data_IF_997951921065
#
_entry.id   IF_997951921065
#
_cell.length_a   1.000
_cell.length_b   1.000
_cell.length_c   1.000
_cell.angle_alpha   90.00
_cell.angle_beta   90.00
_cell.angle_gamma   90.00
#
_symmetry.space_group_name_H-M   'P 1'
#
loop_
_entity.id
_entity.type
_entity.pdbx_description
1 polymer ?
#
# COMPACT_ATOMS: atom_id res chain seq x y z
N UNK A 1 -24.09 -23.29 7.26
CA UNK A 1 -23.59 -24.14 7.27
C UNK A 1 -23.58 -24.48 8.79
N UNK A 2 -24.02 -23.10 9.79
CA UNK A 2 -24.61 -24.24 10.81
C UNK A 2 -25.99 -24.14 11.28
N UNK A 3 -26.75 -23.98 10.43
CA UNK A 3 -28.30 -24.23 10.29
C UNK A 3 -28.27 -26.21 9.90
N UNK A 4 -27.40 -26.73 9.42
CA UNK A 4 -27.33 -28.42 9.18
C UNK A 4 -27.22 -29.23 10.74
N UNK A 5 -26.44 -28.11 11.78
CA UNK A 5 -26.52 -28.77 12.87
C UNK A 5 -26.78 -28.49 13.90
N UNK A 6 -27.96 -27.51 13.67
CA UNK A 6 -29.30 -27.23 14.31
C UNK A 6 -29.97 -28.70 14.28
N UNK A 7 -30.29 -29.48 13.93
CA UNK A 7 -31.47 -30.64 14.02
C UNK A 7 -30.42 -31.93 14.20
N UNK A 8 -30.96 -32.50 15.39
CA UNK A 8 -29.98 -33.93 16.26
C UNK A 8 -30.63 -34.62 15.16
N UNK A 9 -29.98 -35.27 14.42
CA UNK A 9 -29.68 -36.07 13.10
C UNK A 9 -29.40 -37.33 13.50
N UNK A 10 -28.59 -37.68 14.48
CA UNK A 10 -28.17 -39.00 14.75
C UNK A 10 -28.82 -39.23 16.48
N UNK A 11 -29.54 -40.57 15.90
CA UNK A 11 -29.87 -41.65 17.51
C UNK A 11 -28.87 -42.31 17.86
N UNK A 12 -29.25 -43.14 19.06
CA UNK A 12 -28.62 -43.96 19.60
C UNK A 12 -27.58 -43.71 19.99
N UNK A 13 -26.46 -44.74 20.44
CA UNK A 13 -24.70 -44.51 20.86
C UNK A 13 -24.40 -43.67 20.10
N UNK A 14 -24.70 -43.73 18.41
CA UNK A 14 -23.81 -42.59 17.53
C UNK A 14 -24.33 -41.36 18.13
N UNK A 15 -25.53 -41.13 18.37
CA UNK A 15 -26.05 -39.95 18.52
C UNK A 15 -25.09 -39.22 20.10
N UNK A 16 -25.12 -39.89 21.27
CA UNK A 16 -24.05 -40.23 22.43
C UNK A 16 -22.86 -39.43 22.54
N UNK A 17 -21.72 -40.04 21.53
CA UNK A 17 -20.81 -39.96 21.21
C UNK A 17 -20.56 -38.53 20.24
N UNK A 18 -21.36 -38.54 19.55
CA UNK A 18 -21.57 -37.28 18.33
C UNK A 18 -21.88 -35.83 19.01
N UNK A 19 -22.29 -35.95 20.32
CA UNK A 19 -22.65 -34.49 21.40
C UNK A 19 -21.10 -33.63 21.41
N UNK A 20 -20.47 -33.98 21.38
CA UNK A 20 -19.26 -33.73 21.98
C UNK A 20 -18.23 -33.00 20.90
N UNK A 21 -18.55 -33.52 20.04
CA UNK A 21 -18.11 -32.94 18.06
C UNK A 21 -18.99 -32.65 18.12
N UNK A 22 -20.33 -32.54 17.82
CA UNK A 22 -21.30 -31.49 17.26
C UNK A 22 -20.87 -30.19 17.80
N UNK A 23 -20.67 -29.88 19.09
CA UNK A 23 -20.73 -29.43 19.96
C UNK A 23 -19.51 -28.22 19.37
N UNK A 24 -18.29 -28.88 19.55
CA UNK A 24 -17.24 -28.37 18.90
C UNK A 24 -17.10 -27.65 16.87
N UNK A 25 -17.98 -28.78 16.30
CA UNK A 25 -18.26 -28.02 15.01
C UNK A 25 -18.91 -26.55 14.96
N UNK A 26 -20.28 -26.98 15.88
CA UNK A 26 -20.77 -25.83 15.75
C UNK A 26 -20.06 -24.24 16.97
N UNK A 27 -19.44 -24.23 18.04
CA UNK A 27 -18.26 -23.06 18.21
C UNK A 27 -17.61 -22.59 16.85
N UNK A 28 -17.16 -23.55 16.09
CA UNK A 28 -15.85 -23.43 15.31
C UNK A 28 -16.56 -23.01 14.16
N UNK A 29 -18.09 -23.19 13.84
CA UNK A 29 -18.39 -22.45 12.98
C UNK A 29 -18.92 -21.72 13.21
N UNK A 30 -19.51 -20.83 14.73
CA UNK A 30 -20.03 -19.72 14.98
C UNK A 30 -18.84 -18.62 15.15
N UNK A 31 -17.61 -19.08 15.55
CA UNK A 31 -16.56 -18.36 15.64
C UNK A 31 -16.08 -17.57 14.16
N UNK A 32 -15.83 -18.39 13.13
CA UNK A 32 -15.82 -18.11 11.47
C UNK A 32 -17.12 -16.82 11.13
N UNK A 33 -18.33 -17.20 11.82
CA UNK A 33 -19.43 -16.36 11.50
C UNK A 33 -18.90 -14.99 12.12
N UNK A 34 -18.86 -14.92 13.53
CA UNK A 34 -18.44 -13.47 14.52
C UNK A 34 -17.30 -13.06 13.83
N UNK A 35 -16.13 -13.80 12.89
CA UNK A 35 -15.26 -13.13 11.96
C UNK A 35 -15.52 -12.02 11.06
N UNK A 36 -16.91 -12.70 10.94
CA UNK A 36 -17.66 -12.04 9.19
C UNK A 36 -17.27 -13.69 8.28
N UNK A 37 -17.09 -14.44 8.29
CA UNK A 37 -16.85 -15.03 6.76
C UNK A 37 -17.74 -16.39 6.93
N UNK A 38 -19.54 -16.30 7.49
CA UNK A 38 -20.26 -17.21 6.98
C UNK A 38 -20.38 -17.34 5.78
N UNK A 39 -20.17 -16.66 4.70
CA UNK A 39 -20.23 -16.72 3.23
C UNK A 39 -19.11 -17.43 2.44
N UNK A 40 -18.31 -18.00 3.32
CA UNK A 40 -17.18 -18.84 2.48
C UNK A 40 -17.43 -20.36 2.95
N UNK A 41 -17.14 -21.14 1.99
CA UNK A 41 -17.84 -22.99 2.25
C UNK A 41 -16.29 -23.53 2.47
N UNK A 42 -16.39 -24.54 3.30
CA UNK A 42 -15.23 -25.08 3.99
C UNK A 42 -14.33 -26.01 3.20
N UNK A 43 -14.59 -26.21 2.15
CA UNK A 43 -14.09 -26.78 0.74
C UNK A 43 -13.12 -25.49 -0.12
N UNK A 44 -13.18 -24.21 0.28
CA UNK A 44 -12.61 -23.16 -0.39
C UNK A 44 -10.89 -23.36 -0.23
N UNK A 45 -10.16 -23.20 -0.91
CA UNK A 45 -8.91 -23.11 -1.18
C UNK A 45 -8.15 -22.37 -0.38
N UNK A 46 -7.28 -22.53 0.73
CA UNK A 46 -6.92 -21.37 1.22
C UNK A 46 -5.74 -20.31 0.36
N UNK A 47 -5.42 -20.66 -0.89
CA UNK A 47 -4.81 -20.07 -1.63
C UNK A 47 -5.46 -18.53 -2.47
N UNK A 48 -6.87 -18.90 -2.24
CA UNK A 48 -7.74 -18.66 -3.21
C UNK A 48 -8.29 -17.10 -2.16
N UNK A 49 -8.08 -17.18 -0.77
CA UNK A 49 -8.36 -16.12 -0.03
C UNK A 49 -7.50 -14.94 0.23
N UNK A 50 -8.10 -13.84 0.33
CA UNK A 50 -7.52 -12.41 0.37
C UNK A 50 -6.94 -12.66 1.63
N UNK A 51 -5.69 -11.43 1.79
CA UNK A 51 -4.98 -11.39 3.27
C UNK A 51 -5.91 -11.34 4.74
N UNK A 52 -7.17 -10.11 4.48
CA UNK A 52 -8.20 -10.14 5.43
C UNK A 52 -8.75 -11.16 5.88
N UNK A 53 -9.36 -12.11 4.95
CA UNK A 53 -10.06 -13.05 5.13
C UNK A 53 -8.63 -14.62 5.87
N UNK A 54 -7.78 -14.63 4.99
CA UNK A 54 -6.82 -15.68 5.86
C UNK A 54 -6.44 -15.13 7.42
N UNK A 55 -6.22 -14.09 7.63
CA UNK A 55 -6.08 -13.71 8.60
C UNK A 55 -7.24 -13.66 9.71
N UNK A 56 -8.80 -13.44 9.50
CA UNK A 56 -9.64 -13.42 10.29
C UNK A 56 -10.15 -15.10 10.57
N UNK A 57 -9.66 -16.17 9.59
CA UNK A 57 -9.60 -17.45 9.89
C UNK A 57 -8.89 -18.01 11.24
N UNK A 58 -7.50 -17.17 10.86
CA UNK A 58 -6.24 -17.44 11.72
C UNK A 58 -6.77 -17.05 13.34
N UNK A 59 -7.92 -15.93 13.20
CA UNK A 59 -8.28 -15.29 14.71
C UNK A 59 -9.47 -16.37 15.09
N UNK A 60 -10.77 -16.51 14.31
CA UNK A 60 -11.35 -17.45 14.77
C UNK A 60 -10.99 -18.67 15.31
N UNK A 61 -9.71 -19.46 14.38
CA UNK A 61 -9.32 -20.74 15.09
C UNK A 61 -8.13 -20.38 16.22
N UNK A 62 -7.84 -19.20 16.67
CA UNK A 62 -7.07 -19.49 18.26
C UNK A 62 -8.29 -18.79 19.06
N UNK A 63 -9.39 -18.61 18.47
CA UNK A 63 -10.31 -18.26 20.00
C UNK A 63 -10.68 -19.75 20.45
N UNK A 64 -11.11 -20.73 19.26
CA UNK A 64 -11.27 -21.73 19.23
C UNK A 64 -10.08 -22.75 19.88
N UNK A 65 -9.33 -22.17 20.09
CA UNK A 65 -8.07 -23.07 20.77
C UNK A 65 -8.43 -23.01 22.62
N UNK A 66 -8.60 -21.70 22.94
CA UNK A 66 -9.08 -21.40 24.54
C UNK A 66 -7.98 -20.84 25.09
N UNK A 67 -6.84 -20.80 24.38
CA UNK A 67 -5.71 -20.54 25.50
C UNK A 67 -5.77 -19.15 26.44
N UNK A 68 -5.19 -19.38 27.42
CA UNK A 68 -5.53 -18.38 28.24
C UNK A 68 -4.05 -17.69 28.52
N UNK A 69 -3.44 -16.69 29.25
CA UNK A 69 -2.76 -15.99 29.57
C UNK A 69 -1.57 -16.18 28.12
N UNK A 70 -2.16 -15.75 27.61
CA UNK A 70 -1.59 -15.29 25.54
C UNK A 70 -1.24 -13.97 25.45
N UNK A 71 -0.38 -13.84 24.62
CA UNK A 71 -0.21 -12.01 24.09
C UNK A 71 -0.64 -12.60 22.58
N UNK A 72 -1.95 -11.96 22.54
CA UNK A 72 -2.00 -11.73 20.70
C UNK A 72 -1.43 -10.44 20.18
N UNK A 73 -1.05 -10.62 19.07
CA UNK A 73 -0.59 -9.50 18.58
C UNK A 73 -1.20 -9.15 16.98
N UNK A 74 -2.23 -8.42 16.88
CA UNK A 74 -3.06 -8.30 15.32
C UNK A 74 -2.76 -7.03 14.93
N UNK A 75 -2.71 -7.32 13.04
CA UNK A 75 -1.79 -6.30 12.53
C UNK A 75 -3.45 -5.53 11.60
N UNK A 76 -3.25 -5.08 11.54
CA UNK A 76 -5.22 -4.13 10.95
C UNK A 76 -6.19 -5.23 10.58
N UNK A 77 -7.13 -6.38 11.76
CA UNK A 77 -7.59 -7.23 11.31
C UNK A 77 -8.88 -6.68 10.76
N UNK A 78 -9.20 -5.24 10.74
CA UNK A 78 -10.46 -4.93 10.01
C UNK A 78 -10.09 -4.63 8.48
N UNK A 79 -9.25 -4.79 7.74
CA UNK A 79 -8.83 -5.22 6.46
C UNK A 79 -9.87 -6.32 6.00
N UNK A 80 -10.73 -5.67 5.13
CA UNK A 80 -11.19 -6.05 3.81
C UNK A 80 -12.85 -6.68 4.75
N UNK A 81 -13.11 -5.84 5.58
CA UNK A 81 -14.20 -5.89 6.68
C UNK A 81 -15.24 -5.05 6.38
N UNK A 82 -16.06 -4.57 6.30
CA UNK A 82 -17.21 -3.63 5.98
C UNK A 82 -17.69 -3.26 7.40
N UNK A 83 -17.92 -2.02 7.20
CA UNK A 83 -18.22 -1.07 8.35
C UNK A 83 -19.17 -1.88 9.62
N UNK A 84 -20.01 -2.34 8.77
CA UNK A 84 -21.32 -2.82 9.54
C UNK A 84 -20.82 -4.35 9.98
N UNK A 85 -20.29 -4.99 9.70
CA UNK A 85 -19.37 -6.30 10.57
C UNK A 85 -17.98 -5.97 11.84
N UNK A 86 -17.82 -5.00 11.32
CA UNK A 86 -16.83 -4.43 12.79
C UNK A 86 -17.42 -4.33 14.19
N UNK A 87 -18.62 -4.49 14.25
CA UNK A 87 -18.52 -4.51 15.67
C UNK A 87 -18.84 -6.10 16.20
N UNK A 88 -18.66 -7.01 15.22
CA UNK A 88 -18.77 -8.72 15.50
C UNK A 88 -17.02 -8.84 15.91
N UNK A 89 -16.37 -7.84 14.81
CA UNK A 89 -14.98 -8.31 15.37
C UNK A 89 -14.30 -7.85 16.11
N UNK A 90 -14.82 -6.28 16.86
CA UNK A 90 -14.80 -5.86 18.54
C UNK A 90 -14.65 -6.85 19.18
N UNK A 91 -16.37 -7.43 19.08
CA UNK A 91 -17.06 -8.18 20.29
C UNK A 91 -16.15 -9.55 20.42
N UNK A 92 -15.49 -9.97 19.07
CA UNK A 92 -14.56 -11.27 19.15
C UNK A 92 -13.06 -10.93 19.93
N UNK A 93 -12.71 -9.47 19.92
CA UNK A 93 -11.48 -9.51 20.44
C UNK A 93 -11.82 -9.21 21.67
N UNK A 94 -12.61 -8.46 22.30
CA UNK A 94 -13.07 -8.22 23.83
C UNK A 94 -13.27 -9.82 24.26
N UNK A 95 -13.56 -10.88 23.67
CA UNK A 95 -13.55 -12.37 24.19
C UNK A 95 -12.82 -12.74 24.20
N UNK A 96 -11.42 -12.63 23.47
CA UNK A 96 -10.59 -12.72 23.85
C UNK A 96 -9.90 -12.45 24.37
N UNK A 97 -9.91 -11.51 25.27
CA UNK A 97 -9.44 -10.45 26.61
C UNK A 97 -9.79 -10.99 27.55
N UNK A 98 -11.54 -10.97 27.40
CA UNK A 98 -12.12 -11.51 28.62
C UNK A 98 -11.59 -13.02 29.11
N UNK A 99 -11.13 -14.11 28.25
CA UNK A 99 -10.63 -14.97 28.66
C UNK A 99 -9.21 -14.97 29.34
N UNK A 100 -8.67 -14.17 29.95
CA UNK A 100 -7.36 -14.02 30.55
C UNK A 100 -6.40 -13.55 29.41
N UNK A 101 -6.28 -13.42 28.31
CA UNK A 101 -5.49 -12.82 27.27
C UNK A 101 -4.92 -11.26 26.74
N UNK A 102 -3.80 -10.77 26.63
CA UNK A 102 -3.58 -9.65 26.10
C UNK A 102 -3.84 -9.19 24.41
N UNK A 103 -4.41 -8.54 23.74
CA UNK A 103 -4.20 -8.36 22.99
C UNK A 103 -4.71 -7.15 22.14
N UNK A 104 -3.11 -6.99 21.63
CA UNK A 104 -2.35 -5.88 21.05
C UNK A 104 -2.98 -5.50 19.52
N UNK A 105 -3.81 -4.43 18.82
CA UNK A 105 -4.21 -4.27 18.10
C UNK A 105 -3.20 -3.21 17.18
N UNK A 106 -2.54 -3.12 15.85
CA UNK A 106 -2.47 -2.49 15.41
C UNK A 106 -3.57 -1.63 14.28
N UNK A 107 -4.34 -0.87 14.42
CA UNK A 107 -5.56 -0.48 13.75
C UNK A 107 -5.63 1.14 13.40
N UNK A 108 -6.34 1.40 12.68
CA UNK A 108 -6.55 2.84 11.90
C UNK A 108 -8.25 3.13 11.77
N UNK A 109 -8.74 2.08 12.12
CA UNK A 109 -10.45 1.92 12.53
C UNK A 109 -10.79 3.11 13.39
N UNK A 110 -11.86 4.17 13.36
CA UNK A 110 -12.10 4.93 14.61
C UNK A 110 -13.18 4.31 15.51
N UNK A 111 -14.11 3.22 15.04
CA UNK A 111 -14.61 2.37 16.20
C UNK A 111 -13.80 1.47 17.14
N UNK A 112 -12.89 1.21 16.31
CA UNK A 112 -12.01 0.21 17.24
C UNK A 112 -11.15 1.25 18.22
N UNK A 113 -10.52 2.19 17.78
CA UNK A 113 -9.83 3.11 18.27
C UNK A 113 -10.87 3.95 19.47
N UNK A 114 -11.97 4.02 19.78
CA UNK A 114 -12.87 4.61 20.60
C UNK A 114 -13.31 3.34 21.65
N UNK A 115 -13.41 2.24 21.30
CA UNK A 115 -13.82 0.97 21.68
C UNK A 115 -12.30 0.83 22.97
N UNK A 116 -11.12 0.88 22.60
CA UNK A 116 -9.98 0.20 23.14
C UNK A 116 -9.61 1.08 24.64
N UNK A 117 -9.48 -0.13 25.18
CA UNK A 117 -8.98 0.23 27.27
C UNK A 117 -7.94 1.06 26.96
N UNK A 118 -6.86 0.68 25.92
CA UNK A 118 -5.42 1.45 26.16
C UNK A 118 -4.94 1.75 24.59
N UNK A 119 -4.99 2.86 24.49
CA UNK A 119 -4.05 3.39 22.95
C UNK A 119 -2.69 4.20 23.74
N UNK A 120 -2.08 3.46 22.31
CA UNK A 120 -0.78 4.20 22.06
C UNK A 120 -0.85 4.71 20.69
N UNK A 121 -0.23 6.28 21.04
CA UNK A 121 -0.21 6.62 19.45
C UNK A 121 1.28 6.94 19.31
N UNK A 122 1.76 6.26 18.04
CA UNK A 122 3.05 6.12 17.68
C UNK A 122 3.04 7.23 16.31
N UNK A 123 4.01 8.11 16.62
CA UNK A 123 4.55 9.45 15.46
C UNK A 123 5.67 10.21 15.36
N UNK A 124 5.67 11.55 15.40
CA UNK A 124 4.41 12.24 14.74
C UNK A 124 4.41 12.04 13.45
N UNK A 125 5.30 11.35 12.53
CA UNK A 125 4.83 11.22 11.06
C UNK A 125 5.43 9.55 10.75
N UNK A 126 5.66 9.29 9.50
CA UNK A 126 6.40 7.97 9.18
C UNK A 126 7.87 7.85 9.06
N UNK A 127 7.83 6.58 8.87
CA UNK A 127 9.32 6.50 8.65
C UNK A 127 10.44 7.02 9.98
N UNK A 128 11.66 7.77 9.21
CA UNK A 128 12.91 8.31 9.92
C UNK A 128 12.51 9.27 10.54
N UNK A 129 10.89 9.58 10.60
CA UNK A 129 10.61 11.26 11.03
C UNK A 129 9.28 10.48 12.28
N UNK A 130 9.31 9.13 11.90
CA UNK A 130 8.51 8.80 13.26
C UNK A 130 8.84 7.57 14.83
N UNK A 131 8.10 7.09 15.25
CA UNK A 131 8.93 6.12 16.11
C UNK A 131 9.23 6.48 17.46
N UNK A 132 8.56 7.19 17.57
CA UNK A 132 8.01 8.21 19.11
C UNK A 132 6.66 7.91 19.63
N UNK A 133 6.57 7.34 21.17
CA UNK A 133 5.19 7.66 21.35
C UNK A 133 4.56 9.03 21.84
N UNK A 134 3.59 9.57 20.80
CA UNK A 134 2.91 10.79 20.97
C UNK A 134 1.87 10.84 21.58
N UNK A 135 1.10 9.57 22.69
CA UNK A 135 0.50 9.22 23.54
C UNK A 135 0.22 8.01 23.69
N UNK A 136 -0.13 7.84 25.12
CA UNK A 136 -0.41 6.42 25.93
C UNK A 136 -1.23 6.73 27.12
N UNK A 137 -2.41 6.02 26.76
CA UNK A 137 -3.23 6.12 27.72
C UNK A 137 -4.87 5.75 27.48
N UNK A 138 -5.80 6.05 28.34
CA UNK A 138 -7.14 5.58 27.66
C UNK A 138 -8.25 6.44 26.75
N UNK A 139 -9.12 6.38 26.28
CA UNK A 139 -9.80 7.09 25.37
C UNK A 139 -9.93 8.65 25.70
N UNK A 140 -10.56 8.53 27.09
CA UNK A 140 -10.63 9.97 27.75
C UNK A 140 -9.65 10.51 27.95
N UNK A 141 -8.22 10.48 28.08
CA UNK A 141 -7.34 10.87 28.11
C UNK A 141 -6.82 11.62 26.61
N UNK A 142 -7.32 10.28 25.73
CA UNK A 142 -6.69 10.79 24.19
C UNK A 142 -7.36 11.88 23.38
N UNK A 143 -8.20 11.70 23.92
CA UNK A 143 -9.43 13.27 23.50
C UNK A 143 -9.18 14.44 24.08
N UNK A 144 -8.11 14.85 24.91
CA UNK A 144 -7.60 15.72 25.45
C UNK A 144 -6.13 16.25 24.97
N UNK A 145 -5.36 15.02 24.31
CA UNK A 145 -4.36 14.85 23.79
C UNK A 145 -4.08 15.70 22.62
N UNK A 146 -4.17 16.76 22.29
CA UNK A 146 -3.68 17.68 21.42
C UNK A 146 -2.56 17.61 20.42
N UNK A 147 -1.14 16.81 21.29
CA UNK A 147 -0.23 16.85 20.09
C UNK A 147 -0.56 15.00 19.10
N UNK A 148 -1.35 14.54 19.67
CA UNK A 148 -1.43 13.19 18.76
C UNK A 148 -2.36 13.32 17.58
N UNK A 149 -1.87 13.27 16.41
CA UNK A 149 -2.50 13.53 15.37
C UNK A 149 -3.88 12.59 15.03
N UNK A 150 -3.52 11.36 15.87
CA UNK A 150 -4.71 10.33 15.54
C UNK A 150 -6.09 10.97 16.40
N UNK A 151 -5.89 11.72 17.56
CA UNK A 151 -6.50 12.58 18.61
C UNK A 151 -7.36 13.58 17.56
N UNK A 152 -7.25 14.23 16.83
CA UNK A 152 -6.96 15.44 16.08
C UNK A 152 -7.89 14.93 14.61
N UNK A 153 -7.57 13.99 14.42
CA UNK A 153 -8.86 13.10 13.48
C UNK A 153 -10.13 12.61 14.31
N UNK A 154 -9.68 11.48 14.97
CA UNK A 154 -10.71 10.82 15.57
C UNK A 154 -11.68 12.04 16.43
N UNK A 155 -11.30 13.04 17.14
CA UNK A 155 -12.29 13.78 18.56
C UNK A 155 -12.28 15.04 18.05
N UNK A 156 -11.13 15.40 17.29
CA UNK A 156 -10.37 16.78 17.08
C UNK A 156 -10.90 17.56 15.80
N UNK A 157 -10.49 18.60 15.13
CA UNK A 157 -11.05 19.46 14.23
C UNK A 157 -10.93 18.99 12.60
N UNK A 158 -9.81 18.03 13.02
CA UNK A 158 -9.02 18.07 11.61
C UNK A 158 -10.12 16.54 10.81
N UNK A 159 -10.65 16.96 9.61
CA UNK A 159 -11.48 16.00 8.98
C UNK A 159 -11.07 15.94 7.57
N UNK A 160 -11.29 14.84 6.88
CA UNK A 160 -10.76 15.03 5.02
C UNK A 160 -12.08 15.82 4.83
N UNK A 161 -11.49 17.56 4.28
CA UNK A 161 -12.64 18.06 3.57
C UNK A 161 -13.13 17.14 2.16
N UNK A 162 -14.57 17.02 2.25
CA UNK A 162 -15.29 16.77 0.88
C UNK A 162 -15.30 17.47 0.18
N UNK A 163 -14.61 17.93 -0.84
CA UNK A 163 -14.75 18.54 -1.74
C UNK A 163 -15.95 18.48 -2.79
N UNK A 164 -17.18 19.43 -2.97
CA UNK A 164 -18.50 19.77 -3.42
C UNK A 164 -18.07 18.83 -4.96
N UNK A 165 -19.11 17.82 -5.50
CA UNK A 165 -19.03 16.61 -6.42
C UNK A 165 -18.81 18.01 -7.60
N UNK A 166 -17.47 18.06 -8.58
CA UNK A 166 -17.13 17.87 -9.70
C UNK A 166 -18.49 17.51 -10.67
N UNK A 167 -19.22 18.43 -12.00
CA UNK A 167 -20.06 17.80 -12.93
C UNK A 167 -19.32 16.21 -12.61
N UNK A 168 -19.96 14.88 -13.24
CA UNK A 168 -19.56 13.56 -13.36
C UNK A 168 -18.73 14.73 -15.31
N UNK A 169 -17.88 13.56 -15.35
CA UNK A 169 -17.43 13.96 -16.89
C UNK A 169 -18.24 12.45 -17.19
N UNK A 170 -18.79 13.35 -19.08
CA UNK A 170 -18.59 12.28 -19.84
C UNK A 170 -18.08 12.00 -20.70
N UNK A 171 -17.19 11.06 -20.40
CA UNK A 171 -16.11 10.52 -21.74
C UNK A 171 -16.88 9.32 -21.84
N UNK A 172 -17.98 9.08 -21.96
CA UNK A 172 -18.91 7.64 -22.17
C UNK A 172 -18.52 6.50 -21.44
N UNK A 173 -18.91 5.24 -21.65
CA UNK A 173 -19.27 4.23 -20.10
C UNK A 173 -18.63 2.96 -20.85
N UNK A 174 -17.96 1.92 -20.30
CA UNK A 174 -18.12 0.95 -20.23
C UNK A 174 -19.07 -0.08 -19.39
N UNK A 175 -19.78 -0.88 -20.55
CA UNK A 175 -20.87 -1.72 -20.09
C UNK A 175 -20.16 -3.45 -20.14
N UNK A 176 -20.58 -4.43 -18.71
CA UNK A 176 -19.76 -5.86 -18.65
C UNK A 176 -21.66 -6.08 -18.59
N UNK A 177 -22.07 -6.75 -19.64
CA UNK A 177 -23.19 -7.60 -19.36
C UNK A 177 -23.28 -9.03 -18.99
N UNK A 178 -24.30 -9.33 -18.24
CA UNK A 178 -24.42 -10.74 -17.89
C UNK A 178 -23.28 -11.56 -17.06
N UNK A 179 -22.58 -10.51 -15.79
CA UNK A 179 -22.03 -11.29 -15.00
C UNK A 179 -22.57 -12.38 -14.42
N UNK A 180 -21.98 -13.62 -14.51
CA UNK A 180 -22.48 -14.60 -13.74
C UNK A 180 -21.37 -15.31 -12.75
N UNK A 181 -19.94 -15.02 -12.98
CA UNK A 181 -19.19 -15.72 -12.17
C UNK A 181 -19.38 -15.89 -10.40
N UNK A 182 -18.78 -16.84 -10.08
CA UNK A 182 -18.56 -17.57 -8.50
C UNK A 182 -20.36 -17.24 -7.86
N UNK A 183 -20.66 -16.13 -7.31
CA UNK A 183 -22.07 -16.08 -6.50
C UNK A 183 -22.99 -14.67 -7.47
N UNK A 184 -21.97 -14.19 -8.65
CA UNK A 184 -22.79 -13.03 -8.98
C UNK A 184 -24.14 -13.40 -9.61
N UNK A 185 -25.14 -13.09 -9.59
CA UNK A 185 -26.84 -13.19 -10.29
C UNK A 185 -26.83 -12.49 -11.61
N UNK A 186 -26.51 -12.74 -12.74
CA UNK A 186 -26.55 -12.40 -13.97
C UNK A 186 -26.63 -10.82 -14.14
N UNK A 187 -25.59 -10.18 -13.43
CA UNK A 187 -25.67 -8.83 -13.26
C UNK A 187 -24.76 -7.96 -14.45
N UNK A 188 -25.55 -6.65 -14.62
CA UNK A 188 -25.04 -5.65 -15.48
C UNK A 188 -24.03 -4.55 -14.30
N UNK A 189 -22.73 -4.14 -15.73
CA UNK A 189 -22.26 -3.09 -14.76
C UNK A 189 -22.07 -2.18 -15.71
N UNK A 190 -22.51 -0.48 -15.40
CA UNK A 190 -21.45 0.27 -16.20
C UNK A 190 -20.62 0.99 -15.36
N UNK A 191 -19.68 1.54 -16.00
CA UNK A 191 -18.77 2.60 -15.13
C UNK A 191 -18.55 3.99 -16.37
N UNK A 192 -19.04 5.09 -16.41
CA UNK A 192 -18.68 6.23 -16.48
C UNK A 192 -17.04 6.78 -16.36
N UNK A 193 -16.60 6.43 -17.54
CA UNK A 193 -15.36 6.80 -18.04
C UNK A 193 -15.22 8.66 -17.36
N UNK A 194 -14.06 8.55 -17.21
CA UNK A 194 -13.16 10.31 -16.39
C UNK A 194 -13.77 10.60 -15.37
N UNK A 195 -14.02 9.19 -14.59
CA UNK A 195 -14.58 10.05 -13.18
C UNK A 195 -14.03 8.84 -12.03
N UNK A 196 -13.89 9.36 -10.36
CA UNK A 196 -13.57 8.33 -9.57
C UNK A 196 -14.87 7.91 -9.13
N UNK A 197 -14.60 6.19 -9.52
CA UNK A 197 -15.90 5.51 -9.28
C UNK A 197 -15.67 4.41 -8.03
N UNK A 198 -16.20 4.33 -7.18
CA UNK A 198 -16.29 3.10 -5.92
C UNK A 198 -16.96 1.98 -6.11
N UNK A 199 -16.65 1.23 -5.75
CA UNK A 199 -17.37 -0.07 -5.45
C UNK A 199 -17.61 -0.19 -4.08
N UNK A 200 -18.61 -0.47 -3.42
CA UNK A 200 -19.18 -0.74 -2.04
C UNK A 200 -19.57 -1.86 -1.94
N UNK A 201 -19.68 -2.93 -0.91
CA UNK A 201 -20.54 -3.51 -0.31
C UNK A 201 -19.87 -4.75 0.57
N UNK A 202 -20.46 -5.04 0.90
CA UNK A 202 -20.13 -6.14 2.17
C UNK A 202 -18.96 -7.21 1.87
N UNK A 203 -18.81 -7.78 2.77
CA UNK A 203 -17.72 -8.98 2.38
C UNK A 203 -18.37 -9.94 2.11
N UNK A 204 -17.55 -11.14 0.55
CA UNK A 204 -18.54 -11.99 -0.03
C UNK A 204 -19.68 -11.52 -1.18
N UNK A 205 -19.61 -9.90 -0.81
CA UNK A 205 -20.94 -9.74 -1.94
C UNK A 205 -20.38 -9.76 -3.79
N UNK A 206 -19.47 -10.26 -3.86
CA UNK A 206 -18.64 -10.36 -5.22
C UNK A 206 -18.06 -9.01 -5.88
N UNK A 207 -17.46 -8.07 -4.94
CA UNK A 207 -16.75 -7.05 -5.56
C UNK A 207 -15.72 -7.67 -6.32
N UNK A 208 -14.95 -8.28 -5.42
CA UNK A 208 -13.48 -8.39 -6.02
C UNK A 208 -13.67 -9.61 -7.51
N UNK A 209 -14.58 -10.48 -7.41
CA UNK A 209 -15.38 -11.42 -8.66
C UNK A 209 -15.51 -10.20 -10.04
N UNK A 210 -16.47 -9.48 -9.53
CA UNK A 210 -17.06 -8.20 -10.77
C UNK A 210 -15.62 -7.75 -11.58
N UNK A 211 -14.52 -6.95 -10.17
CA UNK A 211 -13.77 -6.06 -10.97
C UNK A 211 -12.53 -7.03 -11.30
N UNK A 212 -12.08 -7.72 -10.10
CA UNK A 212 -10.93 -8.22 -10.42
C UNK A 212 -10.86 -9.58 -11.13
N UNK A 213 -11.50 -10.03 -11.00
CA UNK A 213 -11.77 -11.35 -11.49
C UNK A 213 -12.48 -11.42 -13.02
N UNK A 214 -13.61 -10.45 -13.53
CA UNK A 214 -14.43 -10.45 -14.45
C UNK A 214 -13.76 -9.07 -15.25
N UNK A 215 -13.76 -7.97 -15.26
CA UNK A 215 -13.81 -6.62 -15.93
C UNK A 215 -12.02 -6.58 -15.91
N UNK A 216 -11.63 -6.37 -14.97
CA UNK A 216 -9.84 -6.36 -15.14
C UNK A 216 -9.28 -7.16 -16.59
N UNK A 217 -9.70 -8.97 -16.00
CA UNK A 217 -8.87 -9.82 -17.20
C UNK A 217 -9.70 -9.68 -18.44
N UNK A 218 -10.56 -9.49 -18.10
CA UNK A 218 -11.54 -9.25 -19.74
C UNK A 218 -11.09 -8.07 -20.55
N UNK A 219 -11.03 -6.55 -19.79
CA UNK A 219 -10.27 -5.48 -20.30
C UNK A 219 -8.62 -5.75 -20.92
N UNK A 220 -8.21 -6.56 -20.17
CA UNK A 220 -6.52 -6.99 -20.34
C UNK A 220 -6.22 -7.84 -21.43
N UNK A 221 -7.42 -8.62 -21.58
CA UNK A 221 -6.83 -9.76 -22.61
C UNK A 221 -7.35 -9.17 -24.16
N UNK A 222 -8.53 -8.24 -24.19
CA UNK A 222 -8.93 -6.85 -25.22
C UNK A 222 -8.14 -6.09 -25.45
N UNK A 223 -7.32 -5.70 -24.64
CA UNK A 223 -6.62 -4.50 -25.00
C UNK A 223 -4.97 -4.75 -24.88
N UNK A 224 -4.57 -5.63 -23.82
CA UNK A 224 -2.85 -5.72 -23.91
C UNK A 224 -2.77 -7.17 -24.62
N UNK A 225 -3.72 -7.99 -25.33
CA UNK A 225 -3.41 -9.26 -25.86
C UNK A 225 -2.87 -10.46 -24.72
N UNK A 226 -3.24 -10.29 -23.53
CA UNK A 226 -3.02 -10.71 -22.16
C UNK A 226 -3.94 -12.35 -22.22
N UNK A 227 -3.38 -13.16 -21.51
CA UNK A 227 -4.16 -14.58 -21.24
C UNK A 227 -4.64 -14.56 -20.03
N UNK A 228 -5.01 -13.66 -19.31
CA UNK A 228 -6.09 -13.75 -18.11
C UNK A 228 -6.77 -14.79 -18.17
N UNK A 229 -7.66 -15.54 -17.04
CA UNK A 229 -8.23 -16.03 -16.64
C UNK A 229 -9.42 -15.20 -16.51
N UNK A 230 -10.50 -15.03 -17.10
CA UNK A 230 -11.67 -14.57 -16.87
C UNK A 230 -12.96 -14.89 -16.39
N UNK A 231 -13.50 -14.80 -15.44
CA UNK A 231 -14.82 -15.42 -14.80
C UNK A 231 -15.99 -14.80 -16.19
N UNK A 232 -16.83 -16.01 -15.74
CA UNK A 232 -18.31 -15.63 -16.65
C UNK A 232 -19.11 -14.35 -16.91
N UNK A 233 -18.89 -13.96 -17.73
CA UNK A 233 -19.70 -12.51 -18.53
C UNK A 233 -20.68 -13.06 -20.10
N UNK A 234 -21.25 -12.45 -20.07
CA UNK A 234 -21.73 -12.35 -21.78
C UNK A 234 -21.12 -11.36 -22.96
N UNK A 235 -20.77 -10.32 -22.34
CA UNK A 235 -20.28 -9.14 -23.28
C UNK A 235 -19.93 -8.00 -22.81
N UNK A 236 -18.85 -7.42 -23.25
CA UNK A 236 -18.17 -6.47 -23.03
C UNK A 236 -18.31 -5.32 -23.93
N UNK A 237 -18.96 -3.97 -23.84
CA UNK A 237 -18.98 -2.83 -24.67
C UNK A 237 -18.50 -1.88 -24.30
N UNK A 238 -17.87 -0.93 -25.13
CA UNK A 238 -16.85 0.33 -24.47
C UNK A 238 -15.86 0.74 -24.46
N UNK A 239 -15.08 -0.66 -25.33
CA UNK A 239 -13.98 -0.66 -24.70
C UNK A 239 -12.94 -0.34 -25.86
N UNK A 240 -13.07 0.33 -26.73
CA UNK A 240 -13.23 1.37 -27.77
C UNK A 240 -12.32 2.81 -27.29
N UNK A 241 -12.91 3.19 -26.09
CA UNK A 241 -12.95 4.36 -25.51
C UNK A 241 -11.70 4.22 -24.46
N UNK A 242 -10.81 3.09 -23.68
CA UNK A 242 -10.03 2.85 -23.37
C UNK A 242 -8.90 2.48 -24.18
N UNK A 243 -7.58 3.24 -23.72
CA UNK A 243 -6.33 2.05 -24.52
C UNK A 243 -6.43 1.87 -23.72
N UNK A 244 -6.33 1.44 -22.71
CA UNK A 244 -5.17 0.76 -21.17
C UNK A 244 -5.96 0.71 -19.95
N UNK A 245 -5.95 -0.89 -19.61
CA UNK A 245 -6.24 -0.96 -18.42
C UNK A 245 -5.05 -1.59 -17.35
N UNK A 246 -4.98 -0.49 -16.24
CA UNK A 246 -4.17 -1.35 -15.07
C UNK A 246 -4.60 -1.42 -13.45
N UNK A 247 -4.16 -2.44 -13.04
CA UNK A 247 -4.29 -3.10 -11.68
C UNK A 247 -3.71 -2.19 -10.34
N UNK A 248 -3.79 -1.93 -9.61
CA UNK A 248 -2.46 -1.46 -8.66
C UNK A 248 -2.91 -2.34 -7.43
N UNK A 249 -2.58 -3.44 -6.96
CA UNK A 249 -2.70 -4.38 -6.14
C UNK A 249 -1.78 -3.81 -5.27
N UNK A 250 -2.21 -4.12 -3.37
CA UNK A 250 -1.50 -4.53 -2.75
C UNK A 250 -0.05 -5.54 -2.87
N UNK A 251 -0.23 -6.32 -3.63
CA UNK A 251 1.09 -7.53 -4.18
C UNK A 251 2.51 -7.25 -4.23
N UNK A 252 3.58 -7.72 -3.33
CA UNK A 252 4.68 -6.99 -3.85
C UNK A 252 5.18 -6.44 -4.88
N UNK A 253 5.83 -5.55 -4.76
CA UNK A 253 6.74 -5.17 -6.10
C UNK A 253 7.83 -6.08 -6.39
N UNK A 254 8.22 -6.89 -5.52
CA UNK A 254 8.92 -8.09 -5.97
C UNK A 254 9.10 -9.14 -5.11
N UNK A 255 9.72 -9.96 -5.24
CA UNK A 255 9.88 -11.09 -4.03
C UNK A 255 11.21 -11.08 -3.50
N UNK A 256 12.32 -10.34 -4.00
CA UNK A 256 13.72 -10.49 -3.77
C UNK A 256 14.15 -9.46 -3.20
N UNK A 257 15.61 -8.84 -2.28
CA UNK A 257 16.32 -7.56 -2.07
C UNK A 257 16.73 -6.84 -3.43
N UNK A 258 16.26 -7.88 -4.27
CA UNK A 258 17.17 -7.10 -6.22
C UNK A 258 16.06 -6.12 -6.26
N UNK A 259 14.85 -6.29 -6.27
CA UNK A 259 13.67 -5.29 -6.49
C UNK A 259 13.75 -4.52 -5.52
N UNK A 260 13.39 -3.18 -5.42
CA UNK A 260 13.16 -2.18 -4.78
C UNK A 260 12.44 -0.45 -5.17
N UNK A 261 12.49 0.51 -5.01
CA UNK A 261 11.54 1.15 -5.17
C UNK A 261 12.30 2.19 -6.54
N UNK A 262 13.44 1.88 -6.23
CA UNK A 262 14.56 2.76 -7.51
C UNK A 262 14.62 1.60 -9.27
N UNK A 263 14.50 0.42 -9.09
CA UNK A 263 14.26 -0.57 -9.80
C UNK A 263 12.81 -0.24 -10.40
N UNK A 264 11.83 -0.39 -9.63
CA UNK A 264 10.41 -0.40 -10.00
C UNK A 264 9.85 0.67 -10.84
N UNK A 265 10.17 1.90 -9.59
CA UNK A 265 9.93 3.21 -10.98
C UNK A 265 10.76 3.49 -11.99
N UNK A 266 12.06 2.74 -12.15
CA UNK A 266 13.06 3.36 -13.35
C UNK A 266 13.72 4.17 -12.98
N UNK A 267 14.15 5.00 -11.85
CA UNK A 267 14.87 5.71 -11.07
C UNK A 267 16.25 5.37 -11.62
N UNK A 268 16.43 3.96 -11.22
CA UNK A 268 17.86 3.47 -11.07
C UNK A 268 18.74 3.51 -12.28
N UNK A 269 18.59 3.23 -13.77
CA UNK A 269 18.88 3.68 -14.69
C UNK A 269 19.45 5.16 -14.76
N UNK A 270 18.89 6.36 -15.12
CA UNK A 270 19.32 7.62 -14.60
C UNK A 270 20.52 7.54 -14.02
N UNK A 271 20.21 7.33 -12.51
CA UNK A 271 21.55 6.84 -11.46
C UNK A 271 23.02 6.69 -11.98
N UNK A 272 22.99 5.31 -12.73
CA UNK A 272 23.50 4.77 -13.20
C UNK A 272 24.22 5.23 -14.21
N UNK A 273 23.79 6.22 -15.12
CA UNK A 273 24.33 6.76 -16.14
C UNK A 273 25.03 7.77 -15.83
N UNK A 274 24.87 8.54 -14.63
CA UNK A 274 24.91 9.85 -14.08
C UNK A 274 26.60 9.13 -13.39
N UNK A 275 26.09 8.10 -12.42
CA UNK A 275 27.69 7.72 -12.52
C UNK A 275 28.83 7.05 -13.15
N UNK A 276 28.44 6.44 -14.18
CA UNK A 276 29.14 6.11 -15.19
C UNK A 276 29.59 7.63 -15.91
N UNK A 277 28.97 8.58 -15.55
CA UNK A 277 29.24 10.02 -16.42
C UNK A 277 30.23 10.87 -15.93
N UNK A 278 30.83 10.07 -14.51
CA UNK A 278 31.56 11.02 -13.31
C UNK A 278 33.14 10.58 -14.12
N UNK A 279 33.97 11.91 -13.76
CA UNK A 279 35.67 11.44 -14.20
C UNK A 279 36.25 10.34 -13.47
N UNK A 280 35.93 10.19 -12.41
CA UNK A 280 36.46 8.97 -11.65
C UNK A 280 36.13 7.19 -12.60
N UNK A 281 34.83 8.11 -13.14
CA UNK A 281 34.34 6.28 -13.39
C UNK A 281 34.73 6.35 -14.94
N UNK A 282 34.97 7.10 -15.54
CA UNK A 282 35.50 7.08 -16.77
C UNK A 282 37.36 7.09 -16.92
N UNK A 283 37.88 7.73 -15.97
CA UNK A 283 39.23 7.37 -15.95
C UNK A 283 39.60 6.11 -15.84
N UNK A 284 38.40 5.17 -15.51
CA UNK A 284 38.55 3.80 -14.80
C UNK A 284 37.94 2.86 -16.02
N UNK A 285 37.73 3.31 -17.22
CA UNK A 285 36.06 2.83 -17.85
C UNK A 285 35.12 2.14 -17.14
N UNK A 286 34.26 2.38 -16.51
CA UNK A 286 33.38 1.96 -15.57
C UNK A 286 32.37 2.52 -16.67
N UNK A 287 31.64 1.53 -16.94
CA UNK A 287 30.00 1.74 -17.85
C UNK A 287 28.86 1.78 -16.90
N UNK A 288 27.84 2.11 -17.23
CA UNK A 288 26.43 1.85 -16.36
C UNK A 288 26.19 0.75 -15.76
N UNK A 289 27.04 -0.37 -16.62
CA UNK A 289 26.52 -1.90 -15.87
C UNK A 289 27.64 -1.97 -14.16
N UNK A 290 28.43 -1.67 -14.34
CA UNK A 290 29.61 -1.38 -13.18
C UNK A 290 28.69 -1.10 -12.21
N UNK A 291 27.73 -0.15 -12.02
CA UNK A 291 27.13 0.87 -10.81
C UNK A 291 25.38 -0.16 -10.83
N UNK A 292 25.29 -1.52 -11.26
CA UNK A 292 24.23 -2.06 -11.02
C UNK A 292 24.34 -3.61 -10.15
N UNK A 293 23.84 -3.28 -9.02
CA UNK A 293 23.92 -4.39 -8.83
C UNK A 293 23.08 -5.62 -8.82
N UNK A 294 22.51 -5.80 -10.01
CA UNK A 294 22.06 -7.12 -11.10
C UNK A 294 23.16 -8.01 -11.50
N UNK A 295 24.12 -6.86 -12.01
CA UNK A 295 24.70 -7.97 -13.00
C UNK A 295 26.21 -7.86 -12.19
N UNK A 296 27.15 -8.69 -12.76
CA UNK A 296 28.67 -8.51 -12.10
C UNK A 296 29.67 -7.98 -12.80
N UNK A 297 30.55 -7.56 -12.07
CA UNK A 297 31.74 -6.66 -11.84
C UNK A 297 31.51 -5.75 -11.33
N UNK A 298 30.84 -4.93 -10.68
CA UNK A 298 30.57 -3.70 -9.67
C UNK A 298 30.11 -4.31 -8.39
N UNK A 299 29.33 -5.66 -8.69
CA UNK A 299 28.35 -5.59 -7.08
C UNK A 299 29.64 -6.90 -6.31
N UNK A 300 29.02 -6.88 -4.80
CA UNK A 300 29.34 -7.79 -3.98
C UNK A 300 29.15 -8.95 -4.52
N UNK A 301 30.48 -10.14 -4.79
CA UNK A 301 29.38 -11.40 -5.55
C UNK A 301 29.60 -12.21 -4.54
N UNK A 302 29.57 -12.18 -3.21
CA UNK A 302 29.18 -13.04 -2.00
C UNK A 302 28.24 -13.21 -1.68
N UNK A 303 27.25 -12.06 -1.83
CA UNK A 303 25.67 -11.76 -1.86
C UNK A 303 25.11 -11.47 -3.36
N UNK A 304 25.76 -11.55 -4.38
CA UNK A 304 25.57 -11.27 -5.95
C UNK A 304 24.78 -10.12 -6.04
N UNK A 305 25.00 -9.05 -4.85
CA UNK A 305 24.35 -7.69 -5.07
C UNK A 305 22.60 -7.89 -4.12
N UNK A 306 22.77 -9.09 -3.69
CA UNK A 306 21.83 -8.76 -2.60
C UNK A 306 21.80 -7.84 -1.14
N UNK A 307 22.75 -7.95 -0.98
CA UNK A 307 23.31 -7.22 0.40
C UNK A 307 23.08 -7.91 1.66
N UNK A 308 22.02 -9.22 1.78
CA UNK A 308 21.74 -9.62 2.55
C UNK A 308 22.01 -11.34 1.49
N UNK A 309 21.91 -12.44 2.93
CA UNK A 309 22.18 -13.42 2.69
C UNK A 309 20.54 -13.99 3.05
N UNK A 310 19.94 -15.15 2.53
CA UNK A 310 19.16 -15.66 2.77
C UNK A 310 19.14 -16.84 3.80
N UNK A 311 19.07 -17.21 4.71
CA UNK A 311 18.93 -18.42 5.49
C UNK A 311 17.60 -19.05 5.23
N UNK A 312 18.14 -19.91 5.56
CA UNK A 312 16.74 -20.96 5.47
C UNK A 312 16.17 -22.15 6.60
N UNK A 313 15.17 -21.55 7.07
CA UNK A 313 14.79 -21.81 8.36
C UNK A 313 14.20 -23.53 8.12
N UNK A 314 13.81 -24.58 8.92
CA UNK A 314 13.00 -25.39 8.87
C UNK A 314 11.24 -25.24 9.11
N UNK A 315 10.88 -24.66 10.23
CA UNK A 315 10.14 -24.22 10.66
C UNK A 315 9.40 -23.07 10.84
N UNK A 316 10.14 -22.09 10.72
CA UNK A 316 10.13 -20.97 10.67
C UNK A 316 10.12 -19.84 9.42
N UNK A 317 9.39 -19.36 8.99
CA UNK A 317 9.86 -18.12 7.38
C UNK A 317 11.54 -18.13 7.45
N UNK A 318 11.72 -17.97 6.11
CA UNK A 318 13.18 -17.68 6.23
C UNK A 318 13.57 -16.48 6.45
N UNK A 319 14.88 -16.12 6.90
CA UNK A 319 15.42 -14.65 7.35
C UNK A 319 16.61 -14.32 6.50
N UNK A 320 16.44 -12.90 6.52
CA UNK A 320 17.68 -12.21 5.88
C UNK A 320 18.32 -11.65 6.50
N UNK A 321 19.79 -11.87 6.28
CA UNK A 321 20.74 -11.90 7.33
C UNK A 321 21.71 -10.63 6.22
N UNK A 322 22.11 -9.31 6.77
CA UNK A 322 22.85 -8.59 6.19
C UNK A 322 24.39 -9.44 5.57
N UNK A 323 24.64 -9.36 4.35
CA UNK A 323 25.96 -9.58 4.28
C UNK A 323 27.38 -9.28 4.91
N UNK A 324 28.42 -10.14 5.56
CA UNK A 324 29.16 -9.87 5.69
C UNK A 324 30.42 -9.23 5.21
N UNK A 325 30.49 -9.47 3.87
CA UNK A 325 31.70 -9.10 2.94
C UNK A 325 31.19 -7.89 2.47
N UNK A 326 30.02 -7.39 2.04
CA UNK A 326 30.24 -5.69 2.14
C UNK A 326 29.21 -4.97 2.99
N UNK A 327 28.66 -5.61 4.32
CA UNK A 327 28.17 -4.56 5.10
C UNK A 327 26.50 -4.35 4.96
N UNK A 328 26.02 -4.93 3.58
CA UNK A 328 24.73 -4.50 2.99
C UNK A 328 25.15 -3.09 1.86
N UNK A 329 26.43 -2.81 1.58
CA UNK A 329 26.30 -2.20 0.57
C UNK A 329 26.04 -2.57 -0.59
N UNK A 330 26.12 -3.57 -1.24
CA UNK A 330 25.78 -4.90 -2.25
C UNK A 330 26.80 -4.84 -3.43
N UNK A 331 28.11 -3.71 -3.32
CA UNK A 331 29.39 -3.43 -4.25
C UNK A 331 30.22 -3.75 -3.60
N UNK A 332 31.14 -3.85 -4.68
CA UNK A 332 32.45 -3.78 -4.00
C UNK A 332 33.79 -2.89 -3.96
N UNK A 333 34.30 -2.44 -3.13
CA UNK A 333 35.18 -1.87 -3.00
C UNK A 333 35.80 -1.00 -4.42
N UNK A 334 36.07 -1.51 -4.65
CA UNK A 334 36.52 -0.34 -6.41
C UNK A 334 35.23 0.40 -6.56
N UNK A 335 34.13 -0.32 -6.66
CA UNK A 335 32.80 0.78 -7.41
C UNK A 335 32.88 1.81 -6.93
N UNK A 336 32.57 1.58 -4.99
CA UNK A 336 31.87 2.14 -4.20
C UNK A 336 33.55 3.66 -3.94
N UNK A 337 34.34 3.44 -4.62
CA UNK A 337 35.71 4.70 -4.93
C UNK A 337 35.03 5.46 -5.46
N UNK A 338 34.16 5.72 -6.62
CA UNK A 338 33.31 6.41 -7.48
C UNK A 338 32.33 7.12 -6.90
N UNK A 339 32.47 8.47 -6.77
CA UNK A 339 31.35 9.22 -5.99
C UNK A 339 30.39 10.62 -6.74
N UNK A 340 29.51 10.54 -7.01
CA UNK A 340 28.98 11.93 -7.29
C UNK A 340 28.52 13.20 -6.69
N UNK A 341 28.79 14.29 -6.45
CA UNK A 341 28.54 15.19 -5.13
C UNK A 341 29.40 14.35 -3.44
N UNK A 342 30.26 13.91 -3.56
CA UNK A 342 31.08 13.60 -2.38
C UNK A 342 30.53 12.09 -2.05
N UNK A 343 29.13 11.71 -2.52
CA UNK A 343 28.52 10.46 -2.26
C UNK A 343 28.75 8.74 -3.14
N UNK A 344 29.23 8.16 -2.76
CA UNK A 344 29.15 6.72 -3.68
C UNK A 344 27.39 6.44 -3.58
N UNK A 345 27.38 5.41 -5.02
CA UNK A 345 26.45 4.61 -5.26
C UNK A 345 25.42 3.52 -4.05
N UNK A 346 26.45 3.10 -3.03
CA UNK A 346 25.66 2.87 -1.55
C UNK A 346 25.10 4.09 -0.85
N UNK A 347 25.55 5.43 -0.76
CA UNK A 347 25.08 6.09 0.05
C UNK A 347 24.06 6.72 -0.33
N UNK A 348 24.08 6.58 -1.88
CA UNK A 348 22.82 7.43 -2.86
C UNK A 348 21.80 6.21 -2.91
N UNK A 349 22.03 5.41 -2.45
CA UNK A 349 20.64 4.03 -2.57
C UNK A 349 20.07 4.62 -1.15
N UNK A 350 20.76 4.56 -0.29
CA UNK A 350 20.58 5.06 1.22
C UNK A 350 19.69 6.15 1.80
N UNK A 351 20.06 6.85 1.15
CA UNK A 351 18.89 8.06 0.74
C UNK A 351 17.44 8.27 0.96
N UNK A 352 17.05 8.76 1.89
CA UNK A 352 15.39 8.81 2.02
C UNK A 352 15.16 9.38 0.62
N UNK A 353 13.76 9.39 -0.15
CA UNK A 353 13.48 9.77 -1.12
C UNK A 353 13.20 11.52 -0.94
N UNK A 354 13.05 11.97 0.20
CA UNK A 354 12.78 13.66 0.30
C UNK A 354 14.67 13.98 -0.33
N UNK A 355 15.12 13.32 0.98
CA UNK A 355 16.93 13.75 0.63
C UNK A 355 17.31 13.38 -0.79
N UNK A 356 17.02 12.28 -1.41
CA UNK A 356 17.45 12.44 -2.73
C UNK A 356 16.81 13.41 -3.49
N UNK A 357 15.58 13.49 -3.31
CA UNK A 357 14.58 14.89 -4.17
C UNK A 357 15.63 16.05 -4.21
N UNK A 358 16.88 16.80 -3.18
CA UNK A 358 17.13 17.72 -3.10
C UNK A 358 17.98 17.32 -3.43
N UNK A 359 19.35 16.11 -3.50
CA UNK A 359 20.11 15.59 -3.82
C UNK A 359 19.98 15.71 -5.69
N UNK A 360 18.89 15.04 -6.13
CA UNK A 360 19.37 15.22 -7.52
C UNK A 360 18.35 16.37 -7.90
N UNK A 361 17.99 17.15 -7.45
CA UNK A 361 17.57 18.77 -8.20
C UNK A 361 17.63 19.26 -9.45
N UNK A 362 19.27 19.37 -9.70
CA UNK A 362 19.58 19.44 -10.75
C UNK A 362 19.36 18.62 -12.25
N UNK A 363 18.64 17.08 -11.56
CA UNK A 363 18.55 15.85 -12.87
C UNK A 363 17.18 16.23 -13.10
N UNK A 364 16.83 16.83 -13.81
CA UNK A 364 14.69 16.81 -14.21
C UNK A 364 14.39 15.38 -14.68
N UNK A 365 15.06 14.90 -14.85
CA UNK A 365 14.64 13.11 -15.35
C UNK A 365 14.59 12.84 -14.00
N UNK A 366 15.48 12.35 -12.60
CA UNK A 366 15.18 12.14 -11.26
C UNK A 366 13.98 12.48 -10.33
N UNK A 367 14.18 13.80 -10.45
CA UNK A 367 13.84 14.53 -9.84
C UNK A 367 12.11 14.42 -9.64
N UNK A 368 11.69 14.57 -10.94
CA UNK A 368 10.16 13.80 -11.84
C UNK A 368 9.92 13.11 -10.65
N UNK A 369 10.74 11.97 -10.82
CA UNK A 369 10.26 10.49 -10.71
C UNK A 369 10.20 10.39 -8.77
N UNK A 370 11.54 10.88 -8.54
CA UNK A 370 11.18 11.29 -6.90
C UNK A 370 10.03 12.16 -6.14
N UNK A 371 9.58 13.20 -6.88
CA UNK A 371 8.27 13.99 -6.76
C UNK A 371 6.99 13.10 -6.66
N UNK A 372 7.20 12.73 -7.46
CA UNK A 372 5.74 11.78 -7.54
C UNK A 372 5.55 10.32 -6.40
N UNK A 373 6.92 9.82 -5.72
CA UNK A 373 7.20 9.00 -4.89
C UNK A 373 6.86 10.02 -3.23
N UNK A 374 7.06 11.34 -3.33
CA UNK A 374 6.61 12.17 -2.20
C UNK A 374 5.20 12.55 -2.06
N UNK A 375 4.90 12.52 -3.67
CA UNK A 375 3.52 13.17 -3.76
C UNK A 375 2.21 11.83 -3.05
N UNK A 376 3.03 10.65 -3.22
CA UNK A 376 2.19 9.26 -2.44
C UNK A 376 2.27 8.73 -1.03
N UNK A 377 3.21 10.48 -0.65
CA UNK A 377 3.53 10.09 0.84
C UNK A 377 4.85 9.02 1.22
N UNK A 378 5.42 8.49 0.83
CA UNK A 378 6.89 7.48 0.66
C UNK A 378 8.06 8.66 0.75
N UNK A 379 7.77 9.95 1.19
CA UNK A 379 9.24 10.56 1.23
C UNK A 379 10.05 10.12 2.43
N UNK A 380 10.01 9.20 3.32
CA UNK A 380 10.49 8.48 4.08
C UNK A 380 11.70 7.62 3.51
N UNK A 381 10.93 6.47 2.92
CA UNK A 381 11.53 5.24 2.52
C UNK A 381 13.15 5.48 1.74
N UNK A 382 13.80 4.68 2.13
CA UNK A 382 14.91 4.82 1.27
C UNK A 382 15.14 3.92 0.24
N UNK A 383 15.86 4.58 -1.08
CA UNK A 383 15.22 4.57 -2.59
C UNK A 383 15.70 3.04 -2.93
N UNK A 384 17.21 2.57 -2.00
CA UNK A 384 17.56 0.86 -2.12
C UNK A 384 16.88 -0.05 -1.22
N UNK A 385 15.41 0.12 -0.29
CA UNK A 385 15.08 -0.60 0.22
C UNK A 385 14.12 -2.08 0.02
N UNK A 386 14.80 -3.26 0.20
CA UNK A 386 14.42 -3.81 -0.24
C UNK A 386 12.81 -4.21 -0.17
N UNK A 387 12.47 -4.67 -1.42
CA UNK A 387 10.91 -4.69 -1.98
C UNK A 387 10.22 -5.66 -0.92
N UNK A 388 10.70 -7.05 -0.19
CA UNK A 388 10.68 -7.93 0.81
C UNK A 388 10.47 -7.08 2.56
N UNK A 389 10.65 -5.56 2.40
CA UNK A 389 10.37 -5.42 3.88
C UNK A 389 9.48 -4.09 3.44
N UNK A 390 8.76 -3.87 2.30
CA UNK A 390 8.27 -3.17 1.94
C UNK A 390 6.46 -3.60 2.93
N UNK A 391 5.98 -2.46 3.15
CA UNK A 391 4.44 -2.84 3.48
C UNK A 391 3.54 -2.89 2.40
N UNK A 392 2.18 -3.56 2.20
CA UNK A 392 1.76 -3.90 1.21
C UNK A 392 1.09 -2.42 0.78
N UNK A 393 0.37 -1.44 1.93
CA UNK A 393 0.54 -0.50 1.53
C UNK A 393 1.64 0.54 0.81
N UNK A 394 2.98 0.23 1.36
CA UNK A 394 4.12 1.04 0.17
C UNK A 394 4.18 0.51 -0.66
N UNK A 395 3.98 -0.93 -1.03
CA UNK A 395 4.16 -1.54 -2.34
C UNK A 395 3.61 -1.20 -3.38
N UNK A 396 2.04 -0.88 -2.90
CA UNK A 396 1.06 -0.48 -3.72
C UNK A 396 1.04 0.94 -3.92
N UNK A 397 1.11 2.27 -3.07
CA UNK A 397 1.66 3.70 -3.28
C UNK A 397 2.84 3.66 -4.28
N UNK A 398 3.94 2.57 -4.69
CA UNK A 398 5.46 2.53 -5.38
C UNK A 398 4.67 2.45 -6.82
N UNK A 399 4.05 1.54 -6.87
CA UNK A 399 3.22 1.60 -8.19
C UNK A 399 2.37 2.45 -8.98
N UNK A 400 1.71 2.90 -7.79
CA UNK A 400 1.07 4.58 -7.99
C UNK A 400 1.94 4.92 -8.71
N UNK A 401 2.83 5.25 -7.56
CA UNK A 401 4.06 6.88 -8.30
C UNK A 401 4.71 6.61 -9.27
N UNK A 402 4.31 5.34 -9.81
CA UNK A 402 4.97 4.45 -11.07
C UNK A 402 4.28 4.72 -12.35
N UNK A 403 3.07 4.78 -12.18
CA UNK A 403 2.21 5.27 -13.48
C UNK A 403 1.58 6.60 -13.03
N UNK A 404 1.77 7.36 -12.31
CA UNK A 404 1.68 8.95 -12.48
C UNK A 404 2.60 9.45 -12.79
N UNK A 405 4.23 9.34 -12.83
CA UNK A 405 5.66 9.44 -13.20
C UNK A 405 5.43 9.39 -14.74
N UNK A 406 4.11 8.41 -15.76
CA UNK A 406 3.84 8.59 -17.12
C UNK A 406 3.41 9.59 -17.51
N UNK A 407 2.40 10.12 -16.92
CA UNK A 407 1.27 10.87 -17.19
C UNK A 407 1.57 12.38 -17.09
N UNK A 408 2.87 12.42 -16.75
CA UNK A 408 3.58 13.55 -16.44
C UNK A 408 4.00 13.71 -18.24
N UNK A 409 4.42 12.49 -18.54
CA UNK A 409 5.45 12.93 -19.95
C UNK A 409 4.25 13.82 -21.18
N UNK A 410 2.99 13.46 -21.14
CA UNK A 410 2.10 14.02 -21.56
C UNK A 410 1.67 15.45 -21.40
N UNK A 411 2.49 16.67 -22.03
CA UNK A 411 2.35 17.94 -21.81
C UNK A 411 0.36 17.63 -21.53
N UNK A 412 0.23 18.45 -20.61
CA UNK A 412 -0.92 18.80 -19.90
C UNK A 412 -1.91 19.67 -21.37
N UNK A 413 -2.83 18.93 -22.36
CA UNK A 413 -3.61 19.53 -23.13
C UNK A 413 -4.63 20.40 -22.16
N UNK A 414 -4.69 21.45 -21.73
CA UNK A 414 -5.16 22.69 -21.05
C UNK A 414 -6.12 22.06 -20.38
N UNK A 415 -6.17 22.47 -18.31
CA UNK A 415 -6.96 23.87 -18.18
C UNK A 415 -6.74 23.79 -17.14
N UNK A 416 -5.94 25.43 -16.58
CA UNK A 416 -6.11 25.99 -15.62
C UNK A 416 -5.18 26.79 -16.26
N UNK A 417 -5.40 28.09 -16.69
CA UNK A 417 -5.04 29.58 -16.81
C UNK A 417 -6.16 29.95 -17.90
N UNK A 418 -6.16 31.11 -16.92
CA UNK A 418 -7.42 32.14 -17.77
C UNK A 418 -6.37 33.30 -18.84
N UNK A 419 -6.31 33.56 -19.72
CA UNK A 419 -4.86 34.11 -20.42
C UNK A 419 -5.23 35.73 -20.17
N UNK A 420 -5.82 36.32 -19.92
CA UNK A 420 -6.69 37.42 -19.19
C UNK A 420 -6.52 37.91 -18.15
N UNK A 421 -6.26 37.42 -16.76
CA UNK A 421 -5.40 37.93 -15.78
C UNK A 421 -3.88 37.75 -15.46
N UNK A 422 -3.17 37.56 -16.12
CA UNK A 422 -1.69 37.48 -16.03
C UNK A 422 -1.14 38.57 -16.49
N UNK A 423 -1.85 39.59 -17.64
CA UNK A 423 -1.40 40.76 -17.76
C UNK A 423 -1.32 41.90 -17.00
N UNK A 424 -2.37 41.90 -15.82
CA UNK A 424 -2.43 42.62 -14.44
C UNK A 424 -1.67 42.41 -13.81
N UNK A 425 -0.81 41.82 -13.14
CA UNK A 425 -0.29 40.77 -12.26
C UNK A 425 1.47 41.19 -12.28
N UNK A 426 1.54 40.80 -13.62
CA UNK A 426 2.90 41.58 -13.62
C UNK A 426 3.47 42.59 -14.66
N UNK A 427 2.63 43.63 -14.81
CA UNK A 427 2.25 45.31 -14.80
C UNK A 427 2.38 45.84 -13.18
N UNK A 428 1.60 45.26 -12.37
CA UNK A 428 1.51 45.91 -11.12
C UNK A 428 2.65 45.83 -9.63
N UNK A 429 3.76 44.09 -10.61
CA UNK A 429 4.73 43.94 -9.73
C UNK A 429 5.99 44.76 -10.15
N UNK A 430 6.38 45.37 -11.34
CA UNK A 430 7.16 46.13 -11.64
C UNK A 430 7.25 47.81 -11.69
N UNK A 431 5.45 48.29 -11.33
CA UNK A 431 5.52 49.58 -11.04
C UNK A 431 5.60 49.56 -9.65
N UNK A 432 5.56 48.75 -8.51
CA UNK A 432 5.71 48.93 -7.14
C UNK A 432 7.29 48.82 -6.98
N UNK A 433 7.95 47.89 -7.22
CA UNK A 433 9.16 47.81 -7.48
C UNK A 433 10.03 48.75 -7.56
N UNK A 434 9.57 49.93 -9.14
CA UNK A 434 10.20 51.73 -8.86
C UNK A 434 9.66 52.32 -8.39
N UNK A 435 8.33 52.49 -7.43
CA UNK A 435 8.38 53.49 -6.38
C UNK A 435 8.85 53.19 -5.10
N UNK A 436 9.07 52.43 -4.93
CA UNK A 436 9.79 51.86 -3.25
C UNK A 436 11.42 52.46 -3.77
N UNK A 437 12.12 52.52 -4.76
CA UNK A 437 13.32 52.56 -4.92
C UNK A 437 13.17 54.40 -5.11
N UNK A 438 12.41 55.30 -5.90
CA UNK A 438 12.06 56.47 -5.50
C UNK A 438 12.11 57.48 -4.06
N UNK A 439 11.32 56.79 -3.21
CA UNK A 439 10.89 57.37 -2.03
C UNK A 439 11.96 57.05 -1.00
N UNK A 440 12.95 56.08 -1.26
CA UNK A 440 14.32 56.05 0.01
C UNK A 440 15.40 56.98 -0.27
N UNK A 441 15.43 57.98 -1.22
CA UNK A 441 16.44 58.96 -1.93
C UNK A 441 16.22 60.66 -1.51
N UNK A 442 14.98 60.66 -0.89
CA UNK A 442 14.65 62.10 -0.59
C UNK A 442 14.78 62.32 1.12
N UNK A 443 15.33 61.60 1.94
CA UNK A 443 15.70 62.21 3.18
C UNK A 443 16.79 61.95 3.78
N UNK A 444 17.85 62.10 3.29
CA UNK A 444 19.27 62.72 3.61
C UNK A 444 19.87 63.85 3.12
N UNK A 445 19.11 65.29 3.36
CA UNK A 445 20.27 66.05 3.72
C UNK A 445 19.45 67.13 4.90
#
# INVERSE_FOLDING_TARGET
>A
MLLVFQKPFIKGVKGEIAVKIIKEIKERLTFLSDVGLNYLTLSRSAETLSGGEAQRIRLASQIGAGLVGVTYILDEPSIGLHQRDNKKLLSTLKRLKELGNTVIVVEHDQETIEEADHIIDIGPKAGIHGGEVCFSGNVESLKKAKNSLTSQYVFGKKRIQIKKKKQIEDKGKIRLLGCSGNNLKNIDLEIPLGNIVSVTGVSGSGKSTLINQTLFPALSNILSKSSLKTEAFEKIEGTELVDKVIEISQSPIGRTPRSNPVTYTGIFTPIRELFAGTQEARAKGYKPGRFSFNVRGGRCEACEGDGMIKVEMHFLPDVYVKCDVCNGKRYNNETLTVKYKGKNISEVLNMTVEQATVFFEAVPKIKKKLDTLNQVGLGYLRLGQPATTLSGGEAQRVKLAKELSKLLRVKPFICWMNPQLDYIFTMFNCLWMFCINLIHRETRL
#
